data_IF_943516885075
#
_entry.id   IF_943516885075
#
_cell.length_a   1.000
_cell.length_b   1.000
_cell.length_c   1.000
_cell.angle_alpha   90.00
_cell.angle_beta   90.00
_cell.angle_gamma   90.00
#
_symmetry.space_group_name_H-M   'P 1'
#
loop_
_entity.id
_entity.type
_entity.pdbx_description
1 polymer ?
#
# COMPACT_ATOMS: atom_id res chain seq x y z
N UNK A 1 45.08 -0.23 -38.67
CA UNK A 1 43.97 -1.33 -37.17
C UNK A 1 43.64 0.14 -36.74
N UNK A 2 44.42 1.36 -36.74
CA UNK A 2 43.95 2.31 -35.85
C UNK A 2 42.46 3.33 -36.06
N UNK A 3 41.80 3.13 -37.01
CA UNK A 3 40.77 3.80 -37.30
C UNK A 3 39.58 2.83 -36.66
N UNK A 4 39.53 1.82 -36.81
CA UNK A 4 38.60 1.05 -35.75
C UNK A 4 38.14 0.96 -34.47
N UNK A 5 39.46 1.39 -33.59
CA UNK A 5 39.90 2.00 -32.06
C UNK A 5 39.04 3.46 -31.99
N UNK A 6 39.17 3.95 -33.16
CA UNK A 6 38.57 5.45 -32.77
C UNK A 6 37.07 5.68 -32.74
N UNK A 7 36.77 4.90 -34.41
CA UNK A 7 35.07 4.57 -34.43
C UNK A 7 34.48 3.84 -32.84
N UNK A 8 35.10 2.95 -32.45
CA UNK A 8 34.66 2.22 -30.85
C UNK A 8 34.65 3.32 -30.23
N UNK A 9 35.69 4.08 -29.78
CA UNK A 9 35.57 5.36 -28.50
C UNK A 9 34.94 6.60 -29.02
N UNK A 10 34.62 6.67 -30.24
CA UNK A 10 33.71 7.19 -30.40
C UNK A 10 32.48 7.29 -30.31
N UNK A 11 32.04 6.07 -30.93
CA UNK A 11 30.30 5.32 -30.07
C UNK A 11 30.55 5.32 -28.46
N UNK A 12 31.30 4.56 -27.81
CA UNK A 12 31.03 4.75 -26.21
C UNK A 12 31.48 5.97 -26.00
N UNK A 13 31.66 7.10 -26.21
CA UNK A 13 31.40 8.39 -25.82
C UNK A 13 30.04 9.13 -26.41
N UNK A 14 30.03 8.70 -27.17
CA UNK A 14 28.09 9.13 -27.97
C UNK A 14 27.14 8.38 -27.04
N UNK A 15 27.32 7.47 -26.34
CA UNK A 15 26.24 6.64 -25.52
C UNK A 15 26.00 7.40 -24.31
N UNK A 16 27.40 7.93 -23.50
CA UNK A 16 27.45 8.33 -22.07
C UNK A 16 26.69 9.66 -22.03
N UNK A 17 26.01 10.74 -23.35
CA UNK A 17 25.52 11.74 -23.08
C UNK A 17 23.72 11.50 -23.55
N UNK A 18 23.12 11.35 -22.10
CA UNK A 18 22.27 11.54 -22.47
C UNK A 18 21.38 10.52 -20.82
N UNK A 19 21.88 11.17 -20.24
CA UNK A 19 20.80 11.00 -18.90
C UNK A 19 21.73 11.69 -17.50
N UNK A 20 20.93 13.03 -17.51
CA UNK A 20 21.08 13.44 -16.59
C UNK A 20 20.54 12.73 -14.93
N UNK A 21 20.66 13.04 -13.87
CA UNK A 21 20.80 12.84 -12.63
C UNK A 21 19.13 12.04 -12.66
N UNK A 22 18.71 11.60 -12.91
CA UNK A 22 16.89 11.04 -12.93
C UNK A 22 16.88 11.59 -11.73
N UNK A 23 15.47 12.20 -11.59
CA UNK A 23 14.91 12.27 -10.55
C UNK A 23 14.08 11.48 -10.22
N UNK A 24 14.79 10.42 -9.07
CA UNK A 24 14.25 8.98 -9.00
C UNK A 24 12.83 9.59 -7.85
N UNK A 25 12.08 10.94 -7.61
CA UNK A 25 11.35 11.12 -6.78
C UNK A 25 9.94 10.39 -7.79
N UNK A 26 9.51 9.55 -7.00
CA UNK A 26 8.45 9.11 -7.33
C UNK A 26 6.94 10.55 -7.58
N UNK A 27 6.40 10.08 -8.88
CA UNK A 27 4.90 10.82 -8.79
C UNK A 27 4.10 11.08 -7.70
N UNK A 28 3.75 12.58 -7.39
CA UNK A 28 3.30 12.75 -6.49
C UNK A 28 1.73 12.11 -6.09
N UNK A 29 1.15 12.23 -7.35
CA UNK A 29 -0.30 11.05 -7.53
C UNK A 29 0.39 9.88 -6.98
N UNK A 30 1.33 9.18 -7.62
CA UNK A 30 1.44 7.41 -6.91
C UNK A 30 2.08 7.45 -5.34
N UNK A 31 2.63 8.44 -5.09
CA UNK A 31 2.82 8.31 -3.43
C UNK A 31 1.34 8.39 -2.74
N UNK A 32 0.15 9.03 -3.53
CA UNK A 32 -0.99 9.69 -2.25
C UNK A 32 -1.75 8.18 -2.59
N UNK A 33 -1.63 7.53 -3.91
CA UNK A 33 -2.36 6.00 -4.14
C UNK A 33 -2.34 5.33 -3.13
N UNK A 34 -0.52 5.32 -3.19
CA UNK A 34 0.14 3.92 -2.09
C UNK A 34 -0.27 4.61 -0.86
N UNK A 35 -0.22 6.05 -0.14
CA UNK A 35 -0.57 5.79 1.22
C UNK A 35 -2.39 5.57 1.74
N UNK A 36 -3.03 5.56 0.46
CA UNK A 36 -4.30 4.97 0.54
C UNK A 36 -4.41 3.53 0.29
N UNK A 37 -3.77 2.78 -0.59
CA UNK A 37 -3.25 1.36 -0.25
C UNK A 37 -3.18 1.31 0.81
N UNK A 38 -1.83 1.92 1.38
CA UNK A 38 -1.00 1.22 2.68
C UNK A 38 -2.39 1.37 3.83
N UNK A 39 -3.32 2.48 3.68
CA UNK A 39 -4.39 2.43 4.68
C UNK A 39 -5.29 1.71 4.67
N UNK A 40 -5.66 1.12 3.11
CA UNK A 40 -6.62 0.14 3.53
C UNK A 40 -6.29 -1.54 3.60
N UNK A 41 -4.76 -1.66 3.28
CA UNK A 41 -4.14 -3.13 3.89
C UNK A 41 -4.05 -3.34 5.22
N UNK A 42 -4.09 -1.91 6.03
CA UNK A 42 -3.75 -1.40 7.44
C UNK A 42 -5.53 -1.83 8.04
N UNK A 43 -6.46 -1.83 7.20
CA UNK A 43 -7.66 -1.76 7.73
C UNK A 43 -8.25 -3.16 7.59
N UNK A 44 -8.08 -3.55 6.64
CA UNK A 44 -7.98 -5.07 6.11
C UNK A 44 -8.01 -5.64 7.39
N UNK A 45 -6.43 -5.47 7.43
CA UNK A 45 -5.66 -6.30 8.59
C UNK A 45 -6.28 -6.23 9.99
N UNK A 46 -6.95 -5.55 10.53
CA UNK A 46 -7.45 -5.15 11.74
C UNK A 46 -9.17 -5.51 11.48
N UNK A 47 -9.48 -5.78 10.50
CA UNK A 47 -10.86 -6.29 10.03
C UNK A 47 -10.87 -8.09 10.93
N UNK A 48 -9.59 -8.38 9.62
CA UNK A 48 -9.37 -9.88 10.22
C UNK A 48 -9.00 -10.14 11.44
N UNK A 49 -8.13 -9.52 11.97
CA UNK A 49 -7.73 -9.51 13.61
C UNK A 49 -8.91 -9.52 14.29
N UNK A 50 -10.02 -8.45 14.46
CA UNK A 50 -10.94 -8.22 14.90
C UNK A 50 -11.88 -10.03 15.08
N UNK A 51 -11.89 -10.29 14.01
CA UNK A 51 -12.85 -11.49 13.19
C UNK A 51 -12.42 -12.82 13.84
N UNK A 52 -10.80 -13.13 13.52
CA UNK A 52 -9.73 -14.31 14.50
C UNK A 52 -10.00 -14.31 15.71
N UNK A 53 -10.04 -12.81 16.54
CA UNK A 53 -10.36 -13.23 18.20
C UNK A 53 -11.62 -13.45 18.19
N UNK A 54 -13.01 -13.04 18.08
CA UNK A 54 -14.34 -13.41 17.64
C UNK A 54 -14.45 -14.56 17.09
N UNK A 55 -13.99 -15.21 16.47
CA UNK A 55 -13.58 -16.88 15.87
C UNK A 55 -13.42 -17.70 17.60
N UNK A 56 -12.00 -17.67 17.38
CA UNK A 56 -11.23 -17.83 18.32
C UNK A 56 -12.15 -17.77 19.82
N UNK A 57 -12.70 -16.82 20.33
CA UNK A 57 -13.56 -16.92 21.86
C UNK A 57 -14.95 -17.95 21.57
N UNK A 58 -15.13 -17.90 20.44
CA UNK A 58 -17.04 -18.31 20.18
C UNK A 58 -16.20 -19.81 20.30
N UNK A 59 -15.19 -20.61 19.56
CA UNK A 59 -14.87 -22.00 19.45
C UNK A 59 -14.54 -22.45 20.92
N UNK A 60 -13.60 -21.04 22.17
CA UNK A 60 -13.55 -21.58 23.33
C UNK A 60 -14.45 -21.55 24.36
N UNK A 61 -15.66 -21.59 23.99
CA UNK A 61 -17.00 -21.39 24.23
C UNK A 61 -16.76 -20.27 25.72
N UNK A 62 -16.29 -19.05 25.55
CA UNK A 62 -16.37 -18.03 26.58
C UNK A 62 -17.77 -17.34 26.55
N UNK A 63 -18.29 -17.06 27.64
CA UNK A 63 -19.86 -16.10 28.00
C UNK A 63 -19.14 -14.80 28.06
N UNK A 64 -19.45 -14.20 26.24
CA UNK A 64 -19.50 -12.92 26.29
C UNK A 64 -20.55 -12.13 26.67
N UNK A 65 -19.69 -11.19 27.73
CA UNK A 65 -20.67 -10.07 27.99
C UNK A 65 -21.04 -9.06 26.89
N UNK A 66 -22.28 -8.36 27.06
CA UNK A 66 -23.04 -7.91 26.03
C UNK A 66 -21.87 -6.50 25.70
N UNK A 67 -21.12 -6.04 26.33
CA UNK A 67 -20.21 -4.87 26.70
C UNK A 67 -19.32 -5.44 25.68
N UNK A 68 -18.39 -6.52 25.90
CA UNK A 68 -17.45 -6.82 24.80
C UNK A 68 -17.93 -7.04 23.24
N UNK A 69 -18.95 -7.73 23.07
CA UNK A 69 -19.75 -7.57 21.38
C UNK A 69 -19.75 -6.72 20.93
N UNK A 70 -20.35 -5.44 21.91
CA UNK A 70 -20.68 -4.35 21.28
C UNK A 70 -19.47 -3.32 21.30
N UNK A 71 -18.32 -3.91 21.87
CA UNK A 71 -16.97 -2.95 21.50
C UNK A 71 -16.55 -3.68 20.35
N UNK A 72 -16.62 -5.28 20.17
CA UNK A 72 -15.79 -5.36 18.83
C UNK A 72 -17.14 -5.13 17.41
N UNK A 73 -17.91 -4.57 17.77
CA UNK A 73 -18.97 -4.28 16.14
C UNK A 73 -18.23 -3.09 16.48
N UNK A 74 -18.63 -2.20 17.38
CA UNK A 74 -18.09 -0.81 16.76
C UNK A 74 -16.36 -0.48 16.10
N UNK A 75 -15.50 -0.95 17.01
CA UNK A 75 -14.08 -1.23 16.19
C UNK A 75 -14.28 -1.89 14.78
N UNK A 76 -15.23 -2.73 14.71
CA UNK A 76 -14.98 -3.35 13.49
C UNK A 76 -15.69 -2.37 12.45
N UNK A 77 -16.99 -2.02 12.59
CA UNK A 77 -17.78 -0.72 12.12
C UNK A 77 -16.68 0.44 11.47
N UNK A 78 -15.65 0.54 12.36
CA UNK A 78 -14.91 2.24 12.24
C UNK A 78 -13.60 1.50 11.18
N UNK A 79 -12.70 0.48 11.11
CA UNK A 79 -12.11 -0.10 10.46
C UNK A 79 -12.70 -0.56 9.22
N UNK A 80 -13.74 -1.00 8.80
CA UNK A 80 -14.81 -1.13 7.86
C UNK A 80 -15.20 0.31 7.31
N UNK A 81 -15.57 1.31 8.03
CA UNK A 81 -15.31 2.83 7.23
C UNK A 81 -14.30 3.19 6.59
N UNK A 82 -12.93 3.05 7.35
CA UNK A 82 -11.72 3.52 7.09
C UNK A 82 -11.15 2.37 5.85
N UNK A 83 -11.79 1.18 5.70
CA UNK A 83 -11.37 0.41 4.18
C UNK A 83 -12.26 1.32 3.23
N UNK A 84 -13.46 1.62 3.04
CA UNK A 84 -14.19 1.94 2.54
C UNK A 84 -13.78 3.30 1.96
N UNK A 85 -13.35 4.22 3.05
CA UNK A 85 -13.30 5.80 2.43
C UNK A 85 -11.66 5.44 1.71
N UNK A 86 -10.37 4.78 2.28
CA UNK A 86 -9.37 4.75 1.34
C UNK A 86 -9.51 3.98 0.02
N UNK A 87 -10.56 2.73 -0.20
CA UNK A 87 -10.89 2.49 -1.79
C UNK A 87 -11.54 3.77 -2.05
N UNK A 88 -12.36 4.31 -2.02
CA UNK A 88 -13.02 5.54 -1.96
C UNK A 88 -11.61 6.55 -2.75
N UNK A 89 -10.87 6.86 -1.88
CA UNK A 89 -9.73 7.83 -2.07
C UNK A 89 -8.42 7.57 -3.21
N UNK A 90 -8.61 5.81 -3.06
CA UNK A 90 -7.34 5.09 -4.17
C UNK A 90 -8.30 4.45 -5.57
N UNK A 91 -9.70 5.00 -5.58
CA UNK A 91 -10.67 5.55 -6.90
C UNK A 91 -10.46 6.73 -7.79
N UNK A 92 -9.45 7.52 -6.75
CA UNK A 92 -9.59 9.15 -6.96
C UNK A 92 -11.37 9.98 -7.07
N UNK A 93 -11.36 9.27 -6.01
CA UNK A 93 -12.67 10.05 -4.98
C UNK A 93 -14.51 9.50 -6.17
N UNK A 94 -14.17 8.49 -6.84
CA UNK A 94 -15.47 8.08 -7.25
C UNK A 94 -15.92 6.81 -6.85
#
# INVERSE_FOLDING_TARGET
MASALKRLKSWFSRTSRTAGPQDLTPPSELLSRYRQYKRLLAANTAILNILADLQLKRDEGYLFDMAYVRGAVNRLGQEVTTLVDALIQLSGGR
#
